data_IF_258350607675
#
_entry.id   IF_258350607675
#
_cell.length_a   1.000
_cell.length_b   1.000
_cell.length_c   1.000
_cell.angle_alpha   90.00
_cell.angle_beta   90.00
_cell.angle_gamma   90.00
#
_symmetry.space_group_name_H-M   'P 1'
#
loop_
_entity.id
_entity.type
_entity.pdbx_description
1 polymer ?
#
# COMPACT_ATOMS: atom_id res chain seq x y z
N UNK A 1 2.93 -31.25 -16.68
CA UNK A 1 3.29 -30.29 -15.85
C UNK A 1 4.46 -29.46 -16.76
N UNK A 2 4.55 -28.51 -17.72
CA UNK A 2 5.15 -28.20 -18.46
C UNK A 2 5.86 -26.80 -18.48
N UNK A 3 6.74 -25.79 -18.00
CA UNK A 3 7.24 -24.77 -17.34
C UNK A 3 7.85 -24.44 -19.13
N UNK A 4 7.37 -23.68 -19.57
CA UNK A 4 8.21 -22.53 -20.26
C UNK A 4 9.00 -21.66 -20.42
N UNK A 5 10.14 -21.33 -21.12
CA UNK A 5 11.60 -20.74 -20.45
C UNK A 5 11.25 -19.38 -20.29
N UNK A 6 10.09 -18.63 -19.53
CA UNK A 6 9.83 -17.11 -19.62
C UNK A 6 8.88 -17.27 -17.91
N UNK A 7 8.70 -18.55 -17.48
CA UNK A 7 8.33 -18.33 -16.15
C UNK A 7 6.82 -17.55 -16.07
N UNK A 8 6.09 -17.36 -17.27
CA UNK A 8 5.01 -16.71 -17.17
C UNK A 8 3.68 -18.18 -16.89
N UNK A 9 3.16 -17.95 -15.67
CA UNK A 9 1.45 -18.91 -15.63
C UNK A 9 0.34 -18.50 -16.31
N UNK A 10 0.21 -19.32 -17.49
CA UNK A 10 -0.66 -19.11 -18.14
C UNK A 10 -2.13 -19.49 -17.76
N UNK A 11 -2.80 -18.62 -17.36
CA UNK A 11 -4.47 -18.78 -16.85
C UNK A 11 -5.44 -19.46 -17.88
N UNK A 12 -6.29 -20.63 -17.21
CA UNK A 12 -6.86 -21.15 -17.62
C UNK A 12 -8.13 -20.24 -18.58
N UNK A 13 -8.28 -20.83 -20.35
CA UNK A 13 -8.84 -20.20 -21.01
C UNK A 13 -10.79 -20.41 -20.50
N UNK A 14 -11.30 -19.62 -20.20
CA UNK A 14 -12.74 -19.54 -19.81
C UNK A 14 -13.91 -19.30 -21.15
N UNK A 15 -14.38 -20.42 -21.18
CA UNK A 15 -15.00 -20.47 -22.15
C UNK A 15 -16.56 -19.63 -22.39
N UNK A 16 -16.75 -19.20 -23.50
CA UNK A 16 -17.61 -17.97 -23.29
C UNK A 16 -19.23 -18.97 -23.92
N UNK A 17 -19.69 -18.67 -23.03
CA UNK A 17 -21.51 -19.33 -23.24
C UNK A 17 -22.44 -17.61 -23.53
N UNK A 18 -22.62 -17.70 -24.60
CA UNK A 18 -23.14 -16.17 -25.00
C UNK A 18 -24.66 -16.00 -24.07
N UNK A 19 -24.70 -14.97 -24.02
CA UNK A 19 -25.94 -14.28 -23.52
C UNK A 19 -27.64 -14.56 -24.11
N UNK A 20 -28.63 -14.67 -23.77
CA UNK A 20 -29.69 -14.59 -24.27
C UNK A 20 -30.97 -13.90 -23.51
N UNK A 21 -31.41 -12.94 -23.91
CA UNK A 21 -32.99 -12.01 -23.90
C UNK A 21 -33.39 -12.40 -22.52
N UNK A 22 -33.99 -10.91 -22.35
CA UNK A 22 -35.59 -10.02 -22.55
C UNK A 22 -35.78 -9.55 -20.75
N UNK A 23 -36.23 -8.36 -20.69
CA UNK A 23 -37.55 -7.98 -21.21
C UNK A 23 -37.76 -6.42 -20.53
N UNK A 24 -38.05 -5.32 -21.77
CA UNK A 24 -38.78 -4.24 -21.55
C UNK A 24 -38.19 -3.28 -20.14
N UNK A 25 -37.68 -2.04 -20.62
CA UNK A 25 -37.78 -0.76 -19.86
C UNK A 25 -38.74 -0.23 -19.63
N UNK A 26 -39.47 -0.13 -18.46
CA UNK A 26 -39.93 1.05 -18.35
C UNK A 26 -39.52 2.84 -18.12
N UNK A 27 -39.97 3.22 -18.89
CA UNK A 27 -39.49 5.08 -18.94
C UNK A 27 -39.69 6.13 -17.36
N UNK A 28 -38.92 6.07 -16.65
CA UNK A 28 -38.99 6.83 -15.90
C UNK A 28 -37.99 8.45 -16.36
N UNK A 29 -39.21 9.15 -16.52
CA UNK A 29 -38.40 10.83 -17.26
C UNK A 29 -38.04 11.40 -15.86
N UNK A 30 -37.04 11.86 -15.25
CA UNK A 30 -35.94 12.31 -14.75
C UNK A 30 -35.89 13.63 -15.40
N UNK A 31 -36.14 14.90 -14.46
CA UNK A 31 -35.95 16.28 -14.87
C UNK A 31 -34.74 16.31 -15.21
N UNK A 32 -34.69 16.53 -16.81
CA UNK A 32 -32.77 17.77 -17.04
C UNK A 32 -32.89 18.95 -16.32
N UNK A 33 -32.20 18.94 -14.79
CA UNK A 33 -31.34 20.10 -13.92
C UNK A 33 -29.92 19.58 -15.49
N UNK A 34 -29.44 20.86 -15.64
CA UNK A 34 -28.30 20.86 -16.24
C UNK A 34 -27.23 20.47 -15.63
N UNK A 35 -26.65 19.22 -15.83
CA UNK A 35 -25.31 19.18 -15.50
C UNK A 35 -24.35 19.98 -16.76
N UNK A 36 -22.90 20.59 -15.80
CA UNK A 36 -21.99 21.02 -17.12
C UNK A 36 -21.86 20.35 -17.72
N UNK A 37 -21.69 19.75 -18.93
CA UNK A 37 -21.19 18.75 -19.76
C UNK A 37 -19.09 18.35 -19.44
N UNK A 38 -19.22 17.16 -19.23
CA UNK A 38 -17.46 16.98 -19.11
C UNK A 38 -16.27 17.67 -19.72
N UNK A 39 -16.85 17.93 -20.80
CA UNK A 39 -16.44 19.28 -21.50
C UNK A 39 -15.35 20.46 -20.70
N UNK A 40 -16.48 21.33 -19.82
CA UNK A 40 -16.31 22.14 -19.30
C UNK A 40 -15.32 21.74 -17.76
N UNK A 41 -15.63 20.53 -17.15
CA UNK A 41 -14.76 19.83 -16.19
C UNK A 41 -12.96 19.86 -16.34
N UNK A 42 -13.11 19.30 -17.81
CA UNK A 42 -12.07 19.13 -18.34
C UNK A 42 -11.04 20.47 -18.78
N UNK A 43 -11.99 21.58 -19.51
CA UNK A 43 -11.33 22.97 -19.50
C UNK A 43 -10.89 23.35 -18.22
N UNK A 44 -11.40 23.54 -17.26
CA UNK A 44 -11.55 24.03 -15.99
C UNK A 44 -10.10 23.34 -15.29
N UNK A 45 -9.91 22.12 -15.02
CA UNK A 45 -8.71 21.14 -14.67
C UNK A 45 -7.49 21.52 -16.00
N UNK A 46 -7.68 21.90 -16.69
CA UNK A 46 -6.25 22.61 -17.67
C UNK A 46 -5.97 23.69 -17.22
N UNK A 47 -7.08 24.38 -17.63
CA UNK A 47 -6.25 25.55 -16.85
C UNK A 47 -6.40 26.06 -15.54
N UNK A 48 -6.92 25.17 -14.82
CA UNK A 48 -6.24 24.91 -13.13
C UNK A 48 -4.51 24.49 -13.38
N UNK A 49 -3.98 23.54 -14.41
CA UNK A 49 -2.95 23.05 -14.20
C UNK A 49 -2.12 24.20 -14.97
N UNK A 50 -2.07 24.42 -16.20
CA UNK A 50 -1.89 26.04 -16.48
C UNK A 50 -1.55 26.94 -15.54
N UNK A 51 -2.31 26.91 -14.79
CA UNK A 51 -2.57 28.42 -13.78
C UNK A 51 -1.07 28.06 -12.63
N UNK A 52 -0.77 26.22 -12.23
CA UNK A 52 -0.27 25.93 -11.52
C UNK A 52 1.27 26.11 -11.71
N UNK A 53 1.61 25.95 -13.59
CA UNK A 53 2.09 26.01 -13.71
C UNK A 53 3.59 27.28 -14.48
N UNK A 54 2.23 28.29 -14.56
CA UNK A 54 2.22 29.74 -14.66
C UNK A 54 2.70 30.24 -13.29
N UNK A 55 2.61 29.59 -12.25
CA UNK A 55 2.86 30.13 -11.00
C UNK A 55 4.11 29.12 -10.83
N UNK A 56 4.27 28.70 -10.97
CA UNK A 56 5.53 27.89 -10.90
C UNK A 56 6.63 28.42 -11.52
N UNK A 57 6.47 28.74 -12.70
CA UNK A 57 7.12 29.66 -13.30
C UNK A 57 7.68 30.83 -13.09
N UNK A 58 6.38 31.92 -12.61
CA UNK A 58 6.44 33.17 -11.91
C UNK A 58 7.06 33.23 -10.88
N UNK A 59 7.23 32.40 -9.87
CA UNK A 59 7.96 32.04 -8.67
C UNK A 59 9.50 31.72 -8.90
N UNK A 60 9.86 31.12 -10.06
CA UNK A 60 11.62 30.60 -10.49
C UNK A 60 12.41 31.90 -10.58
N UNK A 61 12.26 33.17 -9.96
CA UNK A 61 13.11 33.28 -9.46
C UNK A 61 14.18 33.27 -8.00
N UNK A 62 13.81 32.14 -8.05
CA UNK A 62 14.51 31.32 -6.67
C UNK A 62 15.80 31.11 -7.31
N UNK A 63 17.36 31.89 -6.80
CA UNK A 63 17.90 31.23 -6.84
C UNK A 63 18.52 30.06 -6.68
N UNK A 64 19.08 29.10 -7.75
CA UNK A 64 19.59 28.14 -7.19
C UNK A 64 20.60 27.25 -5.71
N UNK A 65 19.53 27.04 -4.80
CA UNK A 65 20.42 26.87 -3.40
C UNK A 65 21.89 26.58 -3.33
N UNK A 66 22.74 27.04 -2.35
CA UNK A 66 24.46 26.60 -2.63
C UNK A 66 24.20 25.19 -2.83
N UNK A 67 25.16 25.49 -3.61
CA UNK A 67 25.49 23.83 -3.98
C UNK A 67 27.14 23.43 -3.74
N UNK A 68 26.67 22.44 -2.60
CA UNK A 68 27.57 22.02 -1.97
C UNK A 68 28.69 21.33 -3.22
N UNK A 69 29.70 21.04 -2.71
CA UNK A 69 30.54 20.80 -3.14
C UNK A 69 31.43 19.20 -2.32
N UNK A 70 31.12 18.34 -2.84
CA UNK A 70 32.67 17.43 -2.06
C UNK A 70 33.31 16.71 -2.62
N UNK A 71 34.54 16.93 -2.41
CA UNK A 71 35.98 16.12 -2.88
C UNK A 71 36.42 15.09 -2.35
N UNK A 72 36.30 14.01 -3.64
CA UNK A 72 36.73 12.89 -3.68
C UNK A 72 38.17 12.36 -4.12
N UNK A 73 38.48 11.60 -3.14
CA UNK A 73 40.20 11.12 -3.44
C UNK A 73 40.10 9.65 -3.97
N UNK A 74 40.56 9.23 -5.12
CA UNK A 74 40.52 8.03 -5.50
C UNK A 74 40.03 6.81 -5.00
N UNK A 75 39.41 6.03 -5.46
CA UNK A 75 38.16 5.35 -5.53
C UNK A 75 38.04 5.08 -3.79
N UNK A 76 37.66 5.75 -2.77
CA UNK A 76 36.94 5.31 -1.89
C UNK A 76 35.73 5.89 -1.32
N UNK A 77 34.86 4.57 -0.73
CA UNK A 77 33.89 4.56 0.00
C UNK A 77 33.03 5.93 0.35
N UNK A 78 32.60 7.24 -0.31
CA UNK A 78 32.36 7.96 0.28
C UNK A 78 30.92 7.98 1.14
N UNK A 79 31.04 7.93 2.44
CA UNK A 79 29.76 8.21 3.37
C UNK A 79 29.17 9.78 3.47
N UNK A 80 27.89 9.44 2.19
CA UNK A 80 27.46 10.35 2.07
C UNK A 80 26.50 10.71 3.55
N UNK A 81 26.50 11.35 4.55
CA UNK A 81 25.38 11.77 5.46
C UNK A 81 24.92 12.70 5.35
N UNK A 82 23.88 12.75 4.47
CA UNK A 82 22.65 13.58 3.94
C UNK A 82 22.50 14.36 5.32
N UNK A 83 22.46 15.28 5.99
CA UNK A 83 21.77 15.49 7.27
C UNK A 83 20.76 16.91 6.90
N UNK A 84 19.91 16.16 7.94
CA UNK A 84 18.37 17.17 7.20
C UNK A 84 18.56 18.56 7.66
N UNK A 85 19.42 19.04 8.69
CA UNK A 85 20.16 19.99 8.56
C UNK A 85 20.22 21.13 7.01
N UNK A 86 20.78 20.44 6.30
CA UNK A 86 20.95 21.16 4.62
C UNK A 86 19.77 21.00 4.17
N UNK A 87 18.18 20.76 4.44
CA UNK A 87 17.35 20.56 3.86
C UNK A 87 16.79 22.01 4.54
N UNK A 88 16.04 22.49 3.61
CA UNK A 88 15.13 23.64 3.62
C UNK A 88 13.82 23.38 4.50
N UNK A 89 13.92 22.93 5.73
CA UNK A 89 13.35 22.86 6.98
C UNK A 89 12.16 23.75 6.85
N UNK A 90 10.68 23.52 5.90
CA UNK A 90 9.72 24.52 6.32
C UNK A 90 9.52 24.27 7.85
N UNK A 91 9.44 23.04 8.50
CA UNK A 91 8.99 22.14 9.57
C UNK A 91 9.58 21.60 10.13
N UNK A 92 10.19 21.57 11.45
CA UNK A 92 10.57 20.40 12.46
C UNK A 92 10.06 19.20 12.40
N UNK A 93 10.93 18.04 12.77
CA UNK A 93 10.36 16.79 13.04
C UNK A 93 8.89 16.82 13.88
N UNK A 94 8.93 17.46 15.14
CA UNK A 94 8.22 17.68 16.26
C UNK A 94 7.01 18.40 15.70
N UNK A 95 7.12 19.52 14.92
CA UNK A 95 6.04 20.39 14.47
C UNK A 95 5.24 19.55 12.94
N UNK A 96 6.00 18.81 12.33
CA UNK A 96 5.77 17.46 11.30
C UNK A 96 4.72 16.79 12.38
N UNK A 97 4.98 15.70 13.46
CA UNK A 97 4.20 15.29 13.98
C UNK A 97 2.85 15.51 14.59
N UNK A 98 2.88 17.10 14.67
CA UNK A 98 1.77 18.14 15.21
C UNK A 98 0.61 18.19 14.20
N UNK A 99 0.94 18.02 13.00
CA UNK A 99 0.37 18.24 11.38
C UNK A 99 -0.99 16.83 11.61
N UNK A 100 -2.18 17.29 10.69
CA UNK A 100 -2.99 15.99 10.75
C UNK A 100 -1.85 15.00 9.50
N UNK A 101 -2.91 14.10 9.37
CA UNK A 101 -2.42 13.12 8.31
C UNK A 101 -2.43 14.07 7.05
N UNK A 102 -3.28 14.81 6.72
CA UNK A 102 -3.56 15.45 4.95
C UNK A 102 -2.57 16.46 4.88
N UNK A 103 -2.21 17.08 6.11
CA UNK A 103 -1.44 18.01 6.17
C UNK A 103 0.28 17.65 6.11
N UNK A 104 0.57 16.40 7.20
CA UNK A 104 1.65 15.71 7.05
C UNK A 104 1.59 15.10 5.13
N UNK A 105 0.12 14.55 4.84
CA UNK A 105 1.15 14.08 3.03
C UNK A 105 1.39 15.53 2.04
N UNK A 106 0.98 16.57 2.30
CA UNK A 106 0.95 17.80 1.64
C UNK A 106 2.22 18.32 1.52
N UNK A 107 2.53 17.86 2.59
CA UNK A 107 4.60 18.17 3.44
C UNK A 107 5.35 17.23 2.39
N UNK A 108 4.75 16.01 2.24
CA UNK A 108 5.20 14.65 1.76
C UNK A 108 5.32 14.97 0.07
N UNK A 109 4.18 15.82 -1.03
CA UNK A 109 3.69 15.83 -2.15
C UNK A 109 4.61 17.06 -2.74
N UNK A 110 5.25 18.14 -1.85
CA UNK A 110 6.08 19.39 -1.94
C UNK A 110 7.11 18.57 -2.24
N UNK A 111 7.50 18.18 -3.38
CA UNK A 111 8.83 18.09 -3.50
C UNK A 111 10.27 19.43 -4.53
N UNK A 112 11.03 19.07 -3.53
CA UNK A 112 12.71 20.49 -3.37
C UNK A 112 13.10 19.39 -4.45
N UNK A 113 13.82 19.82 -5.80
CA UNK A 113 15.13 19.24 -5.92
C UNK A 113 16.72 20.01 -5.46
N UNK A 114 17.61 19.34 -4.86
CA UNK A 114 18.74 19.92 -4.48
C UNK A 114 20.01 19.10 -5.41
N UNK A 115 21.17 19.68 -5.51
CA UNK A 115 21.90 19.31 -6.17
C UNK A 115 23.51 19.37 -5.13
N UNK A 116 23.89 18.10 -4.91
CA UNK A 116 25.37 17.96 -4.64
C UNK A 116 26.34 17.79 -5.61
N UNK A 117 27.41 18.68 -5.82
CA UNK A 117 28.57 18.45 -6.49
C UNK A 117 29.14 17.20 -6.66
N UNK A 118 30.02 16.65 -7.17
CA UNK A 118 30.71 15.65 -6.89
C UNK A 118 32.07 15.72 -7.87
N UNK A 119 33.62 16.07 -6.67
CA UNK A 119 34.54 16.32 -7.63
C UNK A 119 35.76 16.29 -7.34
N UNK A 120 36.28 15.45 -8.13
CA UNK A 120 37.95 14.93 -7.67
C UNK A 120 38.53 15.75 -6.39
N UNK A 121 39.54 15.31 -5.84
CA UNK A 121 40.33 16.18 -5.13
C UNK A 121 41.31 17.29 -5.78
N UNK A 122 41.32 17.25 -7.14
CA UNK A 122 42.11 18.02 -8.38
C UNK A 122 41.27 19.12 -8.60
N UNK A 123 39.41 18.81 -7.88
CA UNK A 123 38.40 20.02 -8.43
C UNK A 123 37.85 19.79 -9.73
N UNK A 124 37.85 18.34 -10.33
CA UNK A 124 37.07 17.81 -11.49
C UNK A 124 35.90 17.34 -11.15
N UNK A 125 34.54 18.43 -12.19
CA UNK A 125 33.44 17.76 -11.35
C UNK A 125 33.38 16.21 -11.82
N UNK A 126 33.04 15.40 -11.01
CA UNK A 126 32.83 13.82 -11.54
C UNK A 126 31.60 13.55 -12.02
N UNK A 127 30.40 14.10 -10.94
CA UNK A 127 29.29 14.02 -11.35
C UNK A 127 28.17 15.03 -10.55
N UNK A 128 27.21 14.59 -10.45
CA UNK A 128 25.90 15.44 -9.54
C UNK A 128 25.34 14.36 -8.75
N UNK A 129 24.66 14.28 -7.51
CA UNK A 129 24.04 13.59 -6.52
C UNK A 129 22.73 14.74 -7.11
N UNK A 130 21.71 14.44 -7.77
CA UNK A 130 20.79 15.38 -7.49
C UNK A 130 19.58 14.26 -6.40
N UNK A 131 19.61 15.24 -5.51
CA UNK A 131 18.70 14.96 -4.15
C UNK A 131 17.39 15.19 -4.65
N UNK A 132 16.01 14.54 -4.86
CA UNK A 132 14.92 14.75 -4.60
C UNK A 132 14.43 14.02 -3.05
N UNK A 133 13.89 15.41 -2.40
CA UNK A 133 13.27 15.38 -1.00
C UNK A 133 11.93 16.05 -1.16
N UNK A 134 11.45 15.84 0.28
CA UNK A 134 10.05 16.56 0.64
C UNK A 134 10.98 17.73 1.57
N UNK A 135 9.61 18.24 1.98
CA UNK A 135 9.72 19.49 3.56
C UNK A 135 10.43 18.42 4.88
N UNK A 136 10.36 17.15 4.87
CA UNK A 136 10.93 16.44 5.90
C UNK A 136 11.97 15.12 5.88
N UNK A 137 11.91 14.69 4.68
CA UNK A 137 12.41 13.73 4.08
C UNK A 137 13.02 13.53 2.86
N UNK A 138 14.48 13.02 2.38
CA UNK A 138 14.86 12.91 0.97
C UNK A 138 14.51 11.75 0.92
N UNK A 139 14.51 11.41 -0.45
CA UNK A 139 13.42 10.49 -1.43
C UNK A 139 13.78 9.72 -2.50
N UNK A 140 14.54 10.64 -2.72
CA UNK A 140 15.35 10.00 -4.30
C UNK A 140 17.06 10.53 -4.45
N UNK A 141 17.64 9.56 -4.87
CA UNK A 141 18.74 9.55 -5.07
C UNK A 141 19.21 9.55 -6.71
N UNK A 142 19.12 10.30 -7.30
CA UNK A 142 20.20 10.31 -8.90
C UNK A 142 21.26 10.49 -8.55
N UNK A 143 22.01 9.85 -9.37
CA UNK A 143 23.40 10.03 -9.73
C UNK A 143 23.70 10.49 -11.58
N UNK A 144 23.79 11.85 -11.37
CA UNK A 144 24.20 12.00 -12.87
C UNK A 144 25.47 11.98 -13.04
N UNK A 145 25.91 11.20 -13.75
CA UNK A 145 27.33 10.33 -13.69
C UNK A 145 27.79 10.91 -15.23
N UNK A 146 29.66 11.51 -15.03
CA UNK A 146 30.41 11.94 -16.05
C UNK A 146 30.70 10.61 -16.85
N UNK A 147 30.48 10.26 -18.13
CA UNK A 147 30.85 8.91 -18.80
C UNK A 147 32.60 8.72 -18.68
N UNK A 148 33.07 9.22 -17.71
CA UNK A 148 34.64 8.99 -17.80
C UNK A 148 34.85 8.01 -15.90
N UNK A 149 33.46 8.30 -15.18
CA UNK A 149 33.58 8.09 -14.04
C UNK A 149 32.13 7.44 -13.61
N UNK A 150 32.77 6.00 -13.15
CA UNK A 150 31.16 5.13 -12.77
C UNK A 150 30.85 5.48 -11.35
N UNK A 151 29.72 6.12 -10.91
CA UNK A 151 29.44 6.25 -9.59
C UNK A 151 28.23 4.76 -8.84
N UNK A 152 29.11 4.33 -8.13
CA UNK A 152 27.82 3.35 -7.10
C UNK A 152 27.01 4.18 -6.09
N UNK A 153 26.01 4.03 -5.92
CA UNK A 153 24.85 4.67 -5.04
C UNK A 153 24.90 3.41 -3.90
N UNK A 154 25.23 2.49 -2.66
CA UNK A 154 24.94 1.68 -2.01
C UNK A 154 24.05 2.22 -0.83
N UNK A 155 22.48 2.27 -1.11
CA UNK A 155 21.62 2.87 -0.26
C UNK A 155 21.61 1.25 0.74
N UNK A 156 22.10 1.16 2.09
CA UNK A 156 22.80 0.42 3.02
C UNK A 156 20.99 0.60 4.15
N UNK A 157 19.85 1.46 3.70
CA UNK A 157 19.08 1.41 4.67
C UNK A 157 18.09 0.39 4.97
N UNK A 158 17.61 -0.88 3.61
CA UNK A 158 17.05 -2.02 4.03
C UNK A 158 17.96 -3.18 4.17
N UNK A 159 17.24 -2.91 6.00
CA UNK A 159 18.08 -3.48 6.75
C UNK A 159 17.15 -5.03 6.98
N UNK A 160 15.48 -5.15 6.66
CA UNK A 160 14.66 -5.76 7.32
C UNK A 160 13.40 -6.08 5.85
N UNK A 161 13.18 -7.25 6.01
CA UNK A 161 12.04 -7.94 4.79
C UNK A 161 10.96 -8.41 4.82
N UNK A 162 10.19 -8.82 4.96
CA UNK A 162 8.61 -9.48 4.87
C UNK A 162 9.01 -11.12 4.13
N UNK A 163 9.41 -11.79 5.70
CA UNK A 163 9.75 -13.32 4.99
C UNK A 163 8.12 -13.96 5.09
N UNK A 164 7.32 -13.86 4.24
CA UNK A 164 6.75 -15.47 4.34
C UNK A 164 5.76 -15.13 2.99
N UNK A 165 4.14 -15.90 3.16
CA UNK A 165 3.22 -16.04 2.39
C UNK A 165 2.24 -15.19 2.65
N UNK A 166 1.52 -15.01 1.70
CA UNK A 166 0.49 -14.54 1.37
C UNK A 166 -0.69 -15.15 0.52
N UNK A 167 -2.05 -15.62 0.75
CA UNK A 167 -2.41 -16.05 -0.15
C UNK A 167 -4.43 -15.71 0.11
N UNK A 168 -5.26 -15.46 -1.28
CA UNK A 168 -6.60 -15.76 -0.94
C UNK A 168 -7.51 -16.62 -1.61
N UNK A 169 -8.50 -17.05 -0.56
CA UNK A 169 -9.30 -18.05 -1.55
C UNK A 169 -11.36 -17.45 -1.28
N UNK A 170 -11.10 -17.81 -2.61
CA UNK A 170 -12.94 -17.42 -1.95
C UNK A 170 -13.90 -18.36 -1.74
N UNK A 171 -14.96 -18.03 -1.55
CA UNK A 171 -15.96 -18.41 -0.83
C UNK A 171 -16.41 -19.17 -1.33
N UNK A 172 -16.09 -19.00 -2.96
CA UNK A 172 -16.86 -19.83 -3.95
C UNK A 172 -16.16 -20.12 -4.73
N UNK A 173 -15.99 -20.97 -5.51
CA UNK A 173 -14.90 -22.03 -6.99
C UNK A 173 -14.86 -20.73 -7.69
N UNK A 174 -13.27 -19.94 -8.21
CA UNK A 174 -13.68 -19.10 -9.29
C UNK A 174 -13.92 -17.69 -8.79
N UNK A 175 -14.46 -17.24 -7.94
CA UNK A 175 -14.88 -15.70 -7.76
C UNK A 175 -13.90 -15.30 -6.24
N UNK A 176 -13.44 -14.16 -6.23
CA UNK A 176 -12.86 -13.52 -5.13
C UNK A 176 -12.89 -12.20 -5.16
N UNK A 177 -13.49 -11.55 -4.08
CA UNK A 177 -13.79 -10.52 -3.88
C UNK A 177 -12.58 -9.78 -3.47
N UNK A 178 -11.73 -10.04 -2.83
CA UNK A 178 -10.54 -10.11 -1.86
C UNK A 178 -9.60 -9.95 -2.95
N UNK A 179 -8.52 -9.05 -3.11
CA UNK A 179 -6.43 -9.22 -3.37
C UNK A 179 -5.80 -8.75 -2.28
N UNK A 180 -4.73 -9.58 -3.01
CA UNK A 180 -3.91 -8.83 -2.13
C UNK A 180 -2.71 -8.66 -3.13
N UNK A 181 -1.15 -8.83 -2.36
CA UNK A 181 0.37 -8.11 -3.07
C UNK A 181 1.24 -8.55 -1.49
N UNK A 182 2.38 -9.55 -2.34
CA UNK A 182 3.60 -9.28 -1.47
C UNK A 182 4.56 -8.47 -2.61
N UNK A 183 4.98 -7.22 -2.68
CA UNK A 183 5.52 -6.73 -3.45
C UNK A 183 7.42 -7.82 -4.04
N UNK A 184 8.06 -7.39 -5.20
CA UNK A 184 9.04 -7.99 -5.52
C UNK A 184 10.25 -8.30 -4.57
N UNK A 185 10.54 -6.59 -4.01
CA UNK A 185 11.38 -6.36 -2.99
C UNK A 185 11.37 -6.90 -1.24
N UNK A 186 9.87 -7.20 -1.34
CA UNK A 186 9.50 -8.11 -0.15
C UNK A 186 9.64 -6.79 1.36
N UNK A 187 9.18 -5.37 0.97
CA UNK A 187 9.17 -4.52 1.70
C UNK A 187 7.96 -4.19 2.11
N UNK A 188 6.72 -4.32 1.18
CA UNK A 188 5.21 -3.65 0.75
C UNK A 188 4.56 -5.08 1.17
N UNK A 189 3.41 -5.14 1.80
CA UNK A 189 2.28 -6.28 1.58
C UNK A 189 1.04 -5.16 1.55
N UNK A 190 -0.40 -5.98 0.85
CA UNK A 190 -1.12 -5.03 1.14
C UNK A 190 -2.45 -6.38 1.17
N UNK A 191 -3.52 -6.05 1.42
CA UNK A 191 -4.37 -6.72 1.38
C UNK A 191 -5.99 -5.48 0.84
N UNK A 192 -6.57 -6.13 0.35
CA UNK A 192 -7.71 -5.44 0.49
C UNK A 192 -9.18 -6.30 0.14
N UNK A 193 -10.37 -6.10 0.71
CA UNK A 193 -11.79 -6.99 0.41
C UNK A 193 -12.59 -6.39 -0.64
N UNK A 194 -13.04 -6.93 -1.31
CA UNK A 194 -13.78 -6.30 -2.10
C UNK A 194 -15.63 -6.12 -2.06
N UNK A 195 -16.12 -5.71 -2.10
CA UNK A 195 -17.59 -5.30 -1.60
C UNK A 195 -18.48 -6.04 -2.60
N UNK A 196 -18.83 -7.48 -2.07
CA UNK A 196 -19.75 -8.73 -2.47
C UNK A 196 -21.49 -7.86 -3.50
N UNK A 197 -21.88 -6.75 -2.79
CA UNK A 197 -22.84 -6.54 -2.78
C UNK A 197 -23.16 -5.21 -4.58
N UNK A 198 -21.78 -5.37 -5.11
CA UNK A 198 -21.83 -4.49 -6.63
C UNK A 198 -21.88 -5.72 -7.79
N UNK A 199 -21.94 -7.31 -7.25
CA UNK A 199 -22.65 -8.18 -8.32
C UNK A 199 -24.23 -8.03 -8.39
N UNK A 200 -24.74 -7.23 -7.36
CA UNK A 200 -26.43 -7.08 -7.69
C UNK A 200 -26.73 -6.45 -9.10
N UNK A 201 -25.56 -5.27 -9.34
CA UNK A 201 -25.80 -4.52 -10.41
C UNK A 201 -24.82 -4.94 -11.62
N UNK A 202 -24.66 -6.07 -12.02
CA UNK A 202 -23.70 -6.29 -12.72
C UNK A 202 -22.11 -6.00 -12.73
N UNK A 203 -21.69 -5.63 -11.39
CA UNK A 203 -19.94 -4.95 -11.51
C UNK A 203 -19.62 -6.13 -10.61
N UNK A 204 -18.31 -7.06 -11.49
CA UNK A 204 -17.85 -7.60 -10.21
C UNK A 204 -16.98 -6.99 -9.11
N UNK A 205 -16.80 -7.24 -8.26
CA UNK A 205 -16.98 -7.11 -6.61
C UNK A 205 -15.23 -6.79 -6.37
N UNK A 206 -14.69 -7.79 -7.58
CA UNK A 206 -13.01 -7.82 -7.07
C UNK A 206 -12.28 -7.03 -7.87
N UNK A 207 -13.43 -5.99 -8.49
CA UNK A 207 -12.17 -5.67 -9.71
C UNK A 207 -11.56 -3.91 -8.97
N UNK A 208 -12.67 -3.62 -8.01
CA UNK A 208 -12.02 -2.40 -7.37
C UNK A 208 -10.72 -2.51 -6.37
N UNK A 209 -10.85 -4.05 -5.70
CA UNK A 209 -9.81 -4.51 -4.78
C UNK A 209 -8.48 -4.82 -6.13
N UNK A 210 -8.86 -5.54 -6.77
CA UNK A 210 -7.86 -5.95 -8.20
C UNK A 210 -6.79 -4.59 -8.39
N UNK A 211 -7.59 -3.70 -8.63
CA UNK A 211 -7.38 -2.40 -9.48
C UNK A 211 -6.12 -1.64 -7.86
N UNK A 212 -6.98 -1.78 -6.81
CA UNK A 212 -5.84 -0.94 -5.43
C UNK A 212 -4.63 -1.97 -5.40
N UNK A 213 -4.97 -2.95 -5.29
CA UNK A 213 -3.43 -4.04 -5.23
C UNK A 213 -2.50 -3.78 -6.04
N UNK A 214 -2.71 -3.69 -7.51
CA UNK A 214 -1.94 -3.78 -8.51
C UNK A 214 -1.31 -2.53 -8.59
N UNK A 215 -2.14 -1.54 -8.86
CA UNK A 215 -1.62 -0.37 -8.48
C UNK A 215 -0.49 0.09 -7.48
N UNK A 216 -0.68 -0.38 -6.22
CA UNK A 216 0.00 0.06 -4.98
C UNK A 216 1.38 -0.90 -5.08
N UNK A 217 1.04 -2.29 -5.92
CA UNK A 217 2.44 -3.15 -6.36
C UNK A 217 3.69 -2.35 -7.11
N UNK A 218 2.92 -2.13 -7.84
CA UNK A 218 3.60 -0.81 -9.05
C UNK A 218 4.34 0.14 -8.25
N UNK A 219 3.26 0.92 -7.56
CA UNK A 219 4.15 1.99 -6.97
C UNK A 219 4.87 1.69 -6.15
N UNK A 220 4.48 0.83 -5.24
CA UNK A 220 5.87 1.00 -3.80
C UNK A 220 7.23 0.39 -4.69
N UNK A 221 7.29 0.16 -6.18
CA UNK A 221 8.68 -0.55 -6.10
C UNK A 221 9.24 0.78 -7.08
N UNK A 222 8.59 1.45 -7.82
CA UNK A 222 8.75 2.61 -8.09
C UNK A 222 9.50 3.91 -7.60
N UNK A 223 8.25 3.85 -6.05
CA UNK A 223 8.49 5.35 -5.53
C UNK A 223 8.71 4.37 -4.00
N UNK A 224 9.59 3.59 -3.61
CA UNK A 224 10.39 2.95 -2.28
C UNK A 224 9.96 3.77 -0.96
N UNK A 225 10.17 5.02 -1.53
CA UNK A 225 10.14 6.27 -0.11
C UNK A 225 8.00 6.20 0.31
N UNK A 226 7.29 6.08 -0.31
CA UNK A 226 6.36 6.60 0.02
C UNK A 226 5.72 5.78 1.17
N UNK A 227 4.94 6.38 2.19
CA UNK A 227 4.69 5.77 2.97
C UNK A 227 3.29 5.19 2.67
N UNK A 228 2.31 4.08 3.46
CA UNK A 228 1.13 3.95 3.06
C UNK A 228 -0.01 4.90 2.95
N UNK A 229 0.01 5.73 3.45
CA UNK A 229 -1.32 7.36 3.15
C UNK A 229 -0.81 7.66 2.26
N UNK A 230 0.24 7.94 1.64
CA UNK A 230 0.34 8.21 -0.05
C UNK A 230 0.46 7.48 -1.37
N UNK A 231 0.97 6.03 -0.80
CA UNK A 231 0.10 5.02 -1.53
C UNK A 231 -1.30 4.70 -1.88
N UNK A 232 -2.06 4.83 -0.61
CA UNK A 232 -3.32 4.40 -0.84
C UNK A 232 -3.99 5.92 -1.55
N UNK A 233 -3.18 7.24 -1.57
CA UNK A 233 -4.02 8.56 -1.83
C UNK A 233 -3.83 8.40 -3.27
N UNK A 234 -2.37 7.85 -4.15
CA UNK A 234 -2.36 8.23 -5.43
C UNK A 234 -3.21 6.71 -6.13
N UNK A 235 -3.52 5.61 -5.40
CA UNK A 235 -4.54 4.97 -5.91
C UNK A 235 -5.74 5.01 -6.20
N UNK A 236 -6.43 5.54 -5.02
CA UNK A 236 -7.67 6.57 -4.76
C UNK A 236 -7.68 7.43 -5.93
N UNK A 237 -6.60 8.51 -6.15
CA UNK A 237 -7.12 9.00 -7.32
C UNK A 237 -6.88 8.93 -8.77
N UNK A 238 -5.73 7.24 -8.51
CA UNK A 238 -6.31 6.88 -10.06
C UNK A 238 -7.43 6.15 -10.15
N UNK A 239 -8.18 5.79 -9.29
CA UNK A 239 -9.17 4.42 -9.27
C UNK A 239 -10.44 5.38 -9.79
N UNK A 240 -10.65 6.64 -10.40
CA UNK A 240 -11.98 7.34 -10.57
C UNK A 240 -12.70 6.79 -11.65
N UNK A 241 -12.53 5.81 -12.88
CA UNK A 241 -13.11 5.35 -13.37
C UNK A 241 -13.51 3.45 -13.05
N UNK A 242 -12.77 3.35 -11.93
CA UNK A 242 -13.03 1.71 -11.70
C UNK A 242 -13.86 1.51 -11.16
N UNK A 243 -15.31 0.60 -11.55
CA UNK A 243 -16.39 0.47 -10.56
C UNK A 243 -16.09 -0.42 -9.28
N UNK A 244 -16.87 -0.63 -8.35
CA UNK A 244 -17.08 -0.78 -7.38
C UNK A 244 -16.31 -0.17 -5.51
N UNK A 245 -16.36 -1.22 -4.78
CA UNK A 245 -15.37 -0.09 -4.05
C UNK A 245 -15.29 -1.26 -2.35
N UNK A 246 -13.84 -1.41 -2.24
CA UNK A 246 -13.21 -1.98 -1.17
C UNK A 246 -12.53 -1.39 0.47
N UNK A 247 -12.39 -2.23 0.84
CA UNK A 247 -11.21 -2.04 2.29
C UNK A 247 -9.89 -1.88 1.91
N UNK A 248 -8.82 -1.61 2.53
CA UNK A 248 -7.85 -1.51 2.07
C UNK A 248 -6.79 -1.40 3.23
N UNK A 249 -5.54 -2.70 3.73
CA UNK A 249 -4.57 -2.69 4.64
C UNK A 249 -3.39 -2.82 4.17
N UNK A 250 -2.32 -1.94 3.98
CA UNK A 250 -1.12 -1.98 3.79
C UNK A 250 0.47 -1.89 4.83
N UNK A 251 1.19 -2.57 5.00
CA UNK A 251 2.36 -2.83 5.71
C UNK A 251 3.58 -2.29 4.75
N UNK A 252 4.27 -1.51 4.97
CA UNK A 252 5.53 -1.36 4.39
C UNK A 252 6.43 -0.97 5.03
N UNK A 253 7.74 -1.88 5.27
CA UNK A 253 9.05 -1.88 5.88
C UNK A 253 9.83 -0.76 5.25
N UNK A 254 10.12 0.73 5.91
CA UNK A 254 10.64 1.86 5.69
C UNK A 254 11.67 1.80 7.12
N UNK A 255 13.61 1.48 6.55
CA UNK A 255 13.96 1.30 7.71
C UNK A 255 14.01 0.47 8.58
N UNK A 256 13.87 0.83 9.82
CA UNK A 256 13.70 0.05 10.82
C UNK A 256 12.21 -0.34 11.66
N UNK A 257 11.12 0.24 10.28
CA UNK A 257 9.80 0.55 11.10
C UNK A 257 8.85 -0.06 9.66
N UNK A 258 7.87 -0.55 10.45
CA UNK A 258 6.42 -1.19 9.69
C UNK A 258 5.82 -0.07 9.62
N UNK A 259 5.42 0.77 8.24
CA UNK A 259 4.18 1.85 8.53
C UNK A 259 3.10 0.90 7.81
N UNK A 260 2.20 1.10 8.88
CA UNK A 260 0.61 0.96 8.09
C UNK A 260 -0.19 1.85 8.28
N UNK A 261 -1.00 1.81 6.75
CA UNK A 261 -1.86 2.51 6.26
C UNK A 261 -3.53 1.16 6.03
N UNK A 262 -4.64 1.69 6.88
CA UNK A 262 -6.05 1.24 6.79
C UNK A 262 -7.54 2.27 6.49
N UNK A 263 -8.11 1.59 5.87
CA UNK A 263 -9.22 1.95 5.85
C UNK A 263 -10.39 1.01 5.54
N UNK A 264 -11.00 0.54 6.42
CA UNK A 264 -11.88 -0.27 6.75
C UNK A 264 -11.79 -1.37 7.64
N UNK A 265 -11.91 -2.89 7.68
CA UNK A 265 -12.03 -3.59 8.79
C UNK A 265 -10.92 -4.76 8.42
N UNK A 266 -10.60 -4.89 7.17
CA UNK A 266 -9.00 -5.34 6.70
C UNK A 266 -8.05 -5.22 8.24
N UNK A 267 -7.60 -6.04 8.62
CA UNK A 267 -6.65 -5.87 9.58
C UNK A 267 -5.49 -6.88 9.75
N UNK A 268 -4.92 -6.19 10.72
CA UNK A 268 -3.07 -6.84 10.99
C UNK A 268 -3.02 -6.94 12.94
N UNK A 269 -2.26 -8.30 12.85
CA UNK A 269 -1.19 -8.08 14.06
C UNK A 269 -0.03 -8.05 13.86
N UNK A 270 1.05 -7.45 15.24
CA UNK A 270 2.31 -7.65 15.12
C UNK A 270 2.59 -8.92 16.39
N UNK A 271 3.19 -9.62 15.95
CA UNK A 271 3.77 -10.85 17.40
C UNK A 271 4.81 -10.68 17.56
N UNK A 272 5.26 -10.27 18.55
CA UNK A 272 6.56 -10.61 19.29
C UNK A 272 6.98 -11.65 20.48
N UNK A 273 7.65 -12.65 20.69
CA UNK A 273 7.99 -13.70 21.34
C UNK A 273 6.93 -13.90 22.24
N UNK A 274 6.14 -14.82 20.91
CA UNK A 274 5.00 -15.63 21.20
C UNK A 274 3.47 -14.52 21.62
N UNK A 275 3.76 -13.17 22.02
CA UNK A 275 2.42 -12.18 22.64
C UNK A 275 2.11 -11.19 21.46
N UNK A 276 1.12 -11.00 21.74
CA UNK A 276 0.63 -9.90 20.69
C UNK A 276 1.73 -8.68 21.09
N UNK A 277 1.89 -7.73 20.34
CA UNK A 277 2.86 -6.78 20.44
C UNK A 277 1.65 -5.44 19.73
N UNK A 278 0.93 -5.90 18.95
CA UNK A 278 -0.23 -4.79 18.24
C UNK A 278 -0.92 -5.49 17.80
N UNK A 279 -2.06 -5.16 18.00
CA UNK A 279 -3.61 -5.22 16.89
C UNK A 279 -4.27 -3.83 16.36
N UNK A 280 -4.07 -3.73 15.30
CA UNK A 280 -4.98 -2.41 14.60
C UNK A 280 -6.29 -2.68 14.72
N UNK A 281 -7.23 -1.50 14.78
CA UNK A 281 -8.29 -1.22 15.63
C UNK A 281 -8.94 -1.22 13.90
N UNK A 282 -10.31 -1.94 13.93
CA UNK A 282 -11.39 -2.37 12.65
C UNK A 282 -11.57 -0.92 12.68
N UNK A 283 -12.22 -0.58 11.26
CA UNK A 283 -13.38 0.95 11.40
C UNK A 283 -14.35 0.51 10.84
N UNK A 284 -15.36 0.58 11.27
CA UNK A 284 -17.14 0.43 10.72
C UNK A 284 -17.86 1.72 11.22
N UNK A 285 -18.61 2.37 9.97
CA UNK A 285 -19.78 3.18 10.51
C UNK A 285 -20.75 2.13 11.28
N UNK A 286 -21.25 0.75 10.72
CA UNK A 286 -22.32 -0.20 11.60
C UNK A 286 -21.61 -1.48 11.36
N UNK A 287 -22.45 -1.89 12.47
CA UNK A 287 -21.83 -3.47 11.92
C UNK A 287 -22.13 -4.09 11.16
N UNK A 288 -20.83 -4.67 9.76
CA UNK A 288 -20.64 -5.59 8.85
C UNK A 288 -20.95 -4.11 8.25
N UNK A 289 -20.52 -3.10 8.15
CA UNK A 289 -20.75 -1.48 6.94
C UNK A 289 -19.01 -0.85 7.67
N UNK A 290 -17.86 -2.10 7.08
CA UNK A 290 -16.51 -0.92 7.08
C UNK A 290 -16.68 0.03 6.14
N UNK A 291 -15.48 1.21 7.22
CA UNK A 291 -14.72 1.98 5.65
C UNK A 291 -14.10 1.90 4.71
N UNK A 292 -14.93 1.80 3.64
CA UNK A 292 -14.69 1.32 2.53
C UNK A 292 -14.22 2.24 1.03
N UNK A 293 -13.08 2.39 0.49
CA UNK A 293 -12.74 3.27 -0.52
C UNK A 293 -13.27 2.77 -1.76
N UNK A 294 -13.62 3.70 -2.72
CA UNK A 294 -14.81 3.33 -3.90
C UNK A 294 -15.55 4.25 -4.56
N UNK A 295 -16.10 3.63 -5.31
CA UNK A 295 -17.44 4.35 -6.10
C UNK A 295 -18.77 4.54 -4.78
N UNK A 296 -19.61 5.73 -4.97
CA UNK A 296 -20.11 5.81 -4.25
C UNK A 296 -20.22 5.82 -2.42
N UNK A 297 -18.65 5.78 -2.20
CA UNK A 297 -17.95 5.67 -0.93
C UNK A 297 -17.98 7.45 -0.34
N UNK A 298 -18.56 7.20 0.66
CA UNK A 298 -18.01 8.42 1.79
C UNK A 298 -16.60 9.02 1.98
N UNK A 299 -16.33 7.46 2.42
CA UNK A 299 -14.61 7.59 2.90
C UNK A 299 -14.06 8.38 1.94
N UNK A 300 -12.41 8.67 2.17
CA UNK A 300 -11.52 8.84 1.81
C UNK A 300 -10.06 8.12 2.72
N UNK A 301 -9.30 8.58 1.90
CA UNK A 301 -7.89 7.97 2.45
C UNK A 301 -7.45 8.88 3.83
N UNK A 302 -8.03 10.00 3.72
CA UNK A 302 -8.19 10.70 4.87
C UNK A 302 -9.03 9.89 6.01
N UNK A 303 -9.97 9.28 5.99
CA UNK A 303 -10.51 8.69 6.71
C UNK A 303 -10.00 7.51 7.17
N UNK A 304 -8.57 7.08 7.00
CA UNK A 304 -7.87 5.71 7.58
C UNK A 304 -7.11 5.87 8.58
N UNK A 305 -6.67 5.17 8.99
CA UNK A 305 -5.75 5.32 10.20
C UNK A 305 -4.10 4.95 9.66
N UNK A 306 -3.12 5.51 10.00
CA UNK A 306 -2.09 5.48 9.84
C UNK A 306 -0.65 5.46 10.90
N UNK A 307 -0.23 4.33 11.09
CA UNK A 307 0.93 4.05 12.10
C UNK A 307 2.01 3.86 11.75
N UNK A 308 3.09 3.54 12.89
CA UNK A 308 4.29 2.97 12.65
C UNK A 308 4.32 2.60 13.66
N UNK A 309 5.47 1.38 13.63
CA UNK A 309 5.44 0.12 14.21
C UNK A 309 6.98 -0.11 13.98
N UNK A 310 7.51 0.00 15.58
CA UNK A 310 9.12 -0.46 15.76
C UNK A 310 8.79 -2.14 15.62
N UNK A 311 10.29 -2.55 14.75
CA UNK A 311 10.46 -3.89 14.69
C UNK A 311 11.72 -4.38 15.00
N UNK A 312 11.43 -6.22 15.28
CA UNK A 312 12.70 -6.59 15.48
C UNK A 312 12.65 -8.05 14.89
N UNK A 313 14.22 -8.32 14.61
CA UNK A 313 14.41 -9.49 13.84
C UNK A 313 13.29 -10.99 14.57
N UNK A 314 12.88 -11.18 13.87
CA UNK A 314 11.88 -12.44 14.17
C UNK A 314 10.12 -11.93 14.85
N UNK A 315 10.24 -10.66 14.34
CA UNK A 315 8.75 -10.54 15.11
C UNK A 315 8.03 -10.89 13.30
N UNK A 316 6.86 -11.56 14.02
CA UNK A 316 5.95 -11.84 13.20
C UNK A 316 4.82 -10.70 12.59
N UNK A 317 4.42 -10.61 11.17
CA UNK A 317 3.29 -10.01 11.03
C UNK A 317 1.88 -11.12 10.77
N UNK A 318 0.55 -10.89 11.14
CA UNK A 318 -0.38 -11.30 10.34
C UNK A 318 -1.65 -10.33 9.86
N UNK A 319 -1.69 -10.45 8.20
CA UNK A 319 -2.56 -9.43 8.14
C UNK A 319 -3.46 -10.28 7.26
N UNK A 320 -4.40 -9.93 7.00
CA UNK A 320 -5.74 -10.35 6.53
C UNK A 320 -6.91 -9.16 6.13
N UNK A 321 -8.09 -9.67 5.84
CA UNK A 321 -9.42 -9.62 5.22
C UNK A 321 -10.30 -10.29 6.48
N UNK A 322 -11.36 -9.75 6.51
CA UNK A 322 -12.46 -9.92 7.69
C UNK A 322 -12.87 -11.33 7.54
N UNK A 323 -12.58 -11.96 6.45
CA UNK A 323 -13.12 -13.24 6.06
C UNK A 323 -12.38 -14.47 6.74
N UNK A 324 -10.76 -13.81 7.22
CA UNK A 324 -10.17 -14.20 8.34
C UNK A 324 -10.05 -13.93 9.55
N UNK A 325 -10.08 -12.41 9.79
CA UNK A 325 -10.26 -11.91 11.22
C UNK A 325 -11.47 -12.10 12.02
N UNK A 326 -12.49 -12.67 11.43
CA UNK A 326 -14.14 -13.22 11.50
C UNK A 326 -14.02 -14.02 12.32
N UNK A 327 -13.46 -15.02 11.61
CA UNK A 327 -13.12 -16.92 12.00
C UNK A 327 -12.34 -17.23 13.22
N UNK A 328 -11.04 -16.43 12.97
CA UNK A 328 -10.13 -16.89 13.72
C UNK A 328 -9.94 -15.68 15.27
N UNK A 329 -9.74 -16.33 16.33
CA UNK A 329 -9.77 -15.39 17.44
C UNK A 329 -8.37 -15.17 17.90
N UNK A 330 -7.68 -14.44 17.93
CA UNK A 330 -6.39 -13.77 18.04
C UNK A 330 -5.35 -14.52 19.16
N UNK A 331 -5.72 -15.28 19.97
CA UNK A 331 -5.27 -16.59 20.75
C UNK A 331 -5.23 -17.77 20.13
N UNK A 332 -6.22 -18.05 19.00
CA UNK A 332 -5.62 -18.92 18.56
C UNK A 332 -4.64 -18.62 17.50
N UNK A 333 -4.62 -17.56 16.99
CA UNK A 333 -3.52 -17.17 15.96
C UNK A 333 -2.13 -17.46 17.09
N UNK A 334 -1.94 -16.96 18.04
CA UNK A 334 -0.72 -17.02 18.96
C UNK A 334 -0.61 -18.17 19.23
N UNK A 335 -1.65 -19.44 19.13
CA UNK A 335 -1.25 -20.56 19.94
C UNK A 335 -0.82 -21.33 18.43
N UNK A 336 -0.99 -21.32 17.21
CA UNK A 336 -0.69 -21.81 15.66
C UNK A 336 1.10 -21.91 16.08
N UNK A 337 0.96 -20.55 16.76
CA UNK A 337 2.36 -20.27 16.32
C UNK A 337 3.52 -21.25 17.05
N UNK A 338 2.77 -21.89 18.02
CA UNK A 338 3.27 -23.08 19.07
C UNK A 338 3.34 -24.51 18.60
N UNK A 339 2.81 -24.58 17.43
CA UNK A 339 2.17 -26.20 16.96
C UNK A 339 2.95 -26.01 16.03
N UNK A 340 3.84 -25.44 15.30
CA UNK A 340 4.21 -25.07 13.86
C UNK A 340 5.67 -25.16 14.31
N UNK A 341 6.79 -25.06 12.89
CA UNK A 341 7.61 -24.87 12.86
C UNK A 341 8.47 -23.89 11.41
N UNK A 342 7.83 -23.50 11.05
CA UNK A 342 8.13 -22.64 9.93
C UNK A 342 7.13 -21.64 9.71
N UNK A 343 7.53 -20.43 9.45
CA UNK A 343 6.13 -19.21 8.77
C UNK A 343 5.33 -19.64 7.50
N UNK A 344 5.72 -20.99 6.91
CA UNK A 344 4.75 -21.71 5.96
C UNK A 344 4.42 -22.27 6.45
N UNK A 345 4.47 -23.30 7.93
CA UNK A 345 3.51 -24.45 8.12
C UNK A 345 2.59 -23.60 8.99
N UNK A 346 2.97 -22.53 9.57
CA UNK A 346 2.26 -21.46 10.69
C UNK A 346 1.21 -21.13 9.71
N UNK A 347 1.53 -20.52 8.36
CA UNK A 347 0.43 -19.88 7.01
C UNK A 347 -0.62 -20.96 6.51
N UNK A 348 0.34 -22.02 6.83
CA UNK A 348 -0.98 -23.02 6.05
C UNK A 348 -2.17 -23.17 7.04
N UNK A 349 -1.43 -23.63 8.50
CA UNK A 349 -2.33 -24.07 9.65
C UNK A 349 -3.24 -23.02 10.02
N UNK A 350 -3.26 -21.47 9.63
CA UNK A 350 -4.29 -20.77 9.59
C UNK A 350 -5.18 -20.35 8.95
N UNK A 351 -4.71 -20.59 7.19
CA UNK A 351 -5.64 -20.56 6.10
C UNK A 351 -6.79 -22.13 6.42
N UNK A 352 -6.02 -22.74 6.88
CA UNK A 352 -7.06 -24.56 6.88
C UNK A 352 -7.74 -24.23 7.70
N UNK A 353 -6.97 -23.89 9.28
CA UNK A 353 -8.21 -23.21 10.28
C UNK A 353 -9.28 -22.04 9.78
N UNK A 354 -8.91 -20.74 9.22
CA UNK A 354 -9.78 -20.30 8.71
C UNK A 354 -10.84 -20.85 7.43
N UNK A 355 -10.23 -21.59 6.88
CA UNK A 355 -11.13 -22.33 6.06
C UNK A 355 -12.44 -22.55 6.74
N UNK A 356 -11.97 -23.67 7.52
CA UNK A 356 -13.02 -24.82 8.58
C UNK A 356 -13.57 -24.18 9.16
N UNK A 357 -13.66 -22.78 9.84
CA UNK A 357 -14.15 -22.49 10.71
C UNK A 357 -15.66 -21.36 10.34
N UNK A 358 -14.82 -20.96 8.74
CA UNK A 358 -16.29 -20.53 7.85
C UNK A 358 -17.72 -21.64 7.45
N UNK A 359 -17.03 -21.99 6.89
CA UNK A 359 -18.13 -23.59 6.77
C UNK A 359 -18.67 -24.23 7.80
N UNK A 360 -18.30 -24.07 9.18
CA UNK A 360 -18.74 -25.08 10.32
C UNK A 360 -19.68 -24.05 11.18
N UNK A 361 -21.66 -24.45 10.76
CA UNK A 361 -21.91 -23.79 11.58
C UNK A 361 -22.22 -23.97 13.11
N UNK A 362 -21.10 -25.03 14.09
CA UNK A 362 -21.42 -24.70 15.63
C UNK A 362 -19.60 -24.17 15.79
N UNK A 363 -18.78 -23.48 14.83
CA UNK A 363 -17.97 -22.82 15.05
C UNK A 363 -18.06 -21.53 16.52
N UNK A 364 -17.25 -21.52 16.56
CA UNK A 364 -17.07 -20.47 17.67
C UNK A 364 -16.01 -19.29 17.40
N UNK A 365 -16.47 -18.45 17.14
CA UNK A 365 -16.05 -17.60 15.98
C UNK A 365 -15.87 -15.92 16.51
N UNK A 366 -14.65 -15.32 16.45
CA UNK A 366 -14.85 -13.83 16.33
C UNK A 366 -16.18 -13.05 16.30
N UNK A 367 -17.04 -13.19 14.41
CA UNK A 367 -18.14 -12.47 14.58
C UNK A 367 -19.56 -13.51 14.78
N UNK A 368 -19.06 -14.57 14.93
CA UNK A 368 -20.29 -15.33 16.25
C UNK A 368 -20.54 -14.66 17.43
N UNK A 369 -19.72 -14.55 18.49
CA UNK A 369 -19.63 -13.70 19.39
C UNK A 369 -20.13 -12.43 19.03
N UNK A 370 -19.39 -11.44 18.80
CA UNK A 370 -20.02 -10.46 17.99
C UNK A 370 -21.34 -10.42 18.14
N UNK A 371 -22.00 -11.23 17.49
CA UNK A 371 -23.50 -11.30 17.33
C UNK A 371 -24.17 -11.61 17.90
N UNK A 372 -23.57 -12.06 18.74
CA UNK A 372 -24.14 -13.87 19.74
C UNK A 372 -25.20 -15.14 19.25
N UNK A 373 -24.46 -15.18 18.44
CA UNK A 373 -24.68 -16.00 17.42
C UNK A 373 -23.51 -17.22 17.48
N UNK A 374 -23.62 -18.62 17.08
CA UNK A 374 -22.88 -19.89 16.52
C UNK A 374 -22.97 -19.70 15.27
N UNK A 375 -21.40 -20.40 15.19
CA UNK A 375 -21.04 -20.83 13.29
C UNK A 375 -19.92 -19.49 12.62
N UNK A 376 -19.35 -20.07 11.72
CA UNK A 376 -18.26 -19.44 10.67
C UNK A 376 -19.55 -18.00 10.23
N UNK A 377 -18.36 -17.35 9.64
CA UNK A 377 -18.75 -16.42 8.38
C UNK A 377 -18.06 -17.06 7.27
N UNK A 378 -19.14 -17.48 6.23
CA UNK A 378 -18.43 -18.00 4.72
C UNK A 378 -18.44 -16.72 4.15
N UNK A 379 -17.15 -15.98 3.81
CA UNK A 379 -16.79 -15.20 3.00
C UNK A 379 -15.43 -15.39 2.22
N UNK A 380 -14.83 -14.78 1.52
CA UNK A 380 -13.61 -14.84 0.72
C UNK A 380 -12.25 -14.35 1.95
N UNK A 381 -11.63 -15.35 2.21
CA UNK A 381 -10.60 -15.60 2.94
C UNK A 381 -9.01 -15.07 2.28
N UNK A 382 -8.69 -13.75 3.05
CA UNK A 382 -6.90 -13.68 2.11
C UNK A 382 -6.30 -13.26 3.90
N UNK A 383 -5.23 -14.33 4.04
CA UNK A 383 -4.01 -14.12 5.22
C UNK A 383 -2.88 -14.25 4.56
N UNK A 384 -1.97 -13.64 5.00
CA UNK A 384 -0.49 -13.41 4.78
C UNK A 384 0.20 -13.54 5.92
N UNK A 385 0.75 -14.38 6.48
CA UNK A 385 1.87 -14.25 7.65
C UNK A 385 3.32 -13.98 7.32
N UNK A 386 4.15 -13.63 7.58
CA UNK A 386 5.31 -12.34 7.98
C UNK A 386 6.65 -12.98 8.85
N UNK A 387 7.41 -13.18 8.94
CA UNK A 387 8.55 -12.79 9.95
C UNK A 387 9.82 -12.60 9.53
N UNK A 388 9.79 -11.02 10.18
CA UNK A 388 10.64 -9.85 10.09
C UNK A 388 11.88 -10.47 9.79
N UNK A 389 12.74 -10.27 8.86
CA UNK A 389 14.26 -11.24 8.42
C UNK A 389 14.79 -9.95 8.41
N UNK A 390 16.30 -10.19 8.49
CA UNK A 390 17.16 -9.52 8.46
C UNK A 390 17.88 -9.86 6.78
N UNK A 391 18.10 -8.66 6.65
CA UNK A 391 19.24 -8.61 5.30
C UNK A 391 20.40 -9.37 5.74
N UNK A 392 21.68 -10.78 5.50
CA UNK A 392 22.62 -10.58 5.90
C UNK A 392 23.66 -9.71 4.86
N UNK A 393 24.41 -9.09 5.27
CA UNK A 393 25.36 -8.16 4.65
C UNK A 393 26.43 -9.06 3.66
#
# INVERSE_FOLDING_TARGET
MSINQNGIYLQPQQNIISASNGMNPTQITIPTQLTPSISSLSQQYQQYQLQQLQQQQQQQNIQPNQQQTINIESPINCNLKLNNQNLEKITTFEQFQQLDVVQQSQLFYQLHESFLNLSSHDGKQIGRLKIKQTSIDVINLEIESNPNYEIIVQNSTKKFYFKGMINSVGKQQGICEDSHFLSKDFTTIGVADGVGSWRSVGIDPGEYSRFLMSFIYGQSLTTPYLKPYELIESAYRESVNIPGSSTICILKIIGSKVYSGLVGDSSFIQIRKDQIYFRSNEQTHKPNFPYQLGQNSVDKPSSGVYMEHPIQENDIFVIGTDGFFDNIFDQEIVKAIKEVNSIESFFKCLMELAKSKSQDPEAQTPIGQRNGKIGGKNDDITVGCFVISKLNK
#
